data_IF_271193864942
#
_entry.id   IF_271193864942
#
_cell.length_a   1.000
_cell.length_b   1.000
_cell.length_c   1.000
_cell.angle_alpha   90.00
_cell.angle_beta   90.00
_cell.angle_gamma   90.00
#
_symmetry.space_group_name_H-M   'P 1'
#
loop_
_entity.id
_entity.type
_entity.pdbx_description
1 polymer ?
#
# COMPACT_ATOMS: atom_id res chain seq x y z
N UNK A 1 -22.86 22.83 -6.21
CA UNK A 1 -21.65 23.97 -6.27
C UNK A 1 -21.01 24.26 -4.88
N UNK A 2 -20.58 23.00 -4.15
CA UNK A 2 -20.66 23.36 -2.89
C UNK A 2 -19.32 22.12 -2.29
N UNK A 3 -19.50 21.15 -3.02
CA UNK A 3 -19.36 19.79 -2.80
C UNK A 3 -18.22 18.65 -2.60
N UNK A 4 -17.78 19.99 -4.19
CA UNK A 4 -15.93 19.46 -4.63
C UNK A 4 -14.89 20.14 -3.86
N UNK A 5 -15.25 21.27 -3.42
CA UNK A 5 -13.87 21.59 -2.24
C UNK A 5 -13.44 21.28 -1.05
N UNK A 6 -14.86 20.75 -0.74
CA UNK A 6 -14.77 19.65 1.10
C UNK A 6 -13.64 18.14 0.17
N UNK A 7 -14.10 17.64 -0.89
CA UNK A 7 -13.90 16.39 -0.74
C UNK A 7 -12.15 16.49 -1.54
N UNK A 8 -12.05 17.31 -2.28
CA UNK A 8 -10.88 18.17 -2.46
C UNK A 8 -10.03 18.28 -1.70
N UNK A 9 -9.88 19.02 -0.55
CA UNK A 9 -9.58 19.30 0.98
C UNK A 9 -9.58 17.94 1.78
N UNK A 10 -10.20 17.23 1.54
CA UNK A 10 -10.03 15.72 2.72
C UNK A 10 -9.61 15.11 2.34
N UNK A 11 -8.93 15.39 0.37
CA UNK A 11 -8.33 14.28 -0.32
C UNK A 11 -6.80 14.74 0.03
N UNK A 12 -6.55 16.03 -0.10
CA UNK A 12 -5.29 16.67 -0.06
C UNK A 12 -4.42 16.10 1.65
N UNK A 13 -5.53 16.22 2.13
CA UNK A 13 -5.09 16.23 3.78
C UNK A 13 -4.85 14.34 3.91
N UNK A 14 -5.80 13.64 3.80
CA UNK A 14 -5.29 12.23 4.06
C UNK A 14 -4.10 11.91 2.80
N UNK A 15 -3.67 12.56 1.72
CA UNK A 15 -2.40 12.64 0.82
C UNK A 15 -1.41 12.75 1.69
N UNK A 16 -1.51 13.57 2.06
CA UNK A 16 -0.51 14.07 3.32
C UNK A 16 -0.38 13.43 4.38
N UNK A 17 -1.47 13.19 5.15
CA UNK A 17 -0.99 11.91 6.06
C UNK A 17 -0.50 10.97 6.01
N UNK A 18 -0.71 10.04 4.82
CA UNK A 18 -0.35 8.60 3.58
C UNK A 18 0.93 9.19 3.92
N UNK A 19 1.44 9.85 2.91
CA UNK A 19 3.02 10.13 3.08
C UNK A 19 3.91 10.44 4.03
N UNK A 20 3.49 11.42 5.19
CA UNK A 20 3.43 11.48 6.30
C UNK A 20 4.14 9.87 7.40
N UNK A 21 2.98 8.77 7.11
CA UNK A 21 2.59 8.00 7.45
C UNK A 21 3.98 6.95 7.06
N UNK A 22 4.16 6.71 5.60
CA UNK A 22 5.12 5.94 4.93
C UNK A 22 7.17 6.54 5.44
N UNK A 23 6.52 7.66 5.55
CA UNK A 23 8.05 8.36 5.99
C UNK A 23 8.44 7.77 7.81
N UNK A 24 7.32 8.12 8.60
CA UNK A 24 7.76 6.84 9.91
C UNK A 24 7.71 5.55 9.55
N UNK A 25 6.58 4.61 8.90
CA UNK A 25 7.89 3.61 8.88
C UNK A 25 8.90 3.16 8.34
N UNK A 26 9.42 3.97 7.15
CA UNK A 26 10.41 3.68 6.47
C UNK A 26 11.67 4.26 7.69
N UNK A 27 11.64 4.64 8.36
CA UNK A 27 12.25 5.44 9.81
C UNK A 27 12.54 4.33 11.08
N UNK A 28 10.89 3.46 11.26
CA UNK A 28 11.17 2.48 12.01
C UNK A 28 11.85 1.17 11.13
N UNK A 29 11.34 0.80 10.07
CA UNK A 29 12.61 -0.16 9.35
C UNK A 29 13.51 0.75 9.81
N UNK A 30 14.58 1.65 9.77
CA UNK A 30 15.84 2.13 10.08
C UNK A 30 16.34 1.79 10.99
N UNK A 31 15.25 1.32 12.33
CA UNK A 31 15.65 0.96 13.28
C UNK A 31 15.50 -0.79 14.20
N UNK A 32 14.30 -1.15 13.05
CA UNK A 32 14.26 -2.34 13.61
C UNK A 32 13.49 -2.62 12.08
N UNK A 33 14.73 -2.88 11.29
CA UNK A 33 14.53 -3.81 9.77
C UNK A 33 13.86 -4.89 9.93
N UNK A 34 13.91 -5.85 11.17
CA UNK A 34 13.13 -6.79 11.18
C UNK A 34 11.96 -7.30 11.60
N UNK A 35 11.14 -6.08 11.70
CA UNK A 35 9.93 -5.66 12.43
C UNK A 35 9.10 -5.93 11.19
N UNK A 36 8.61 -7.33 11.05
CA UNK A 36 7.12 -7.79 10.16
C UNK A 36 5.88 -6.72 10.11
N UNK A 37 5.25 -6.49 11.29
CA UNK A 37 4.30 -5.44 11.36
C UNK A 37 4.72 -4.37 10.62
N UNK A 38 5.71 -3.68 10.85
CA UNK A 38 6.27 -2.53 10.15
C UNK A 38 6.20 -2.54 8.26
N UNK A 39 6.35 -3.74 8.04
CA UNK A 39 6.63 -3.86 6.34
C UNK A 39 5.06 -3.97 6.32
N UNK A 40 4.29 -4.58 6.76
CA UNK A 40 3.09 -5.01 6.63
C UNK A 40 1.89 -3.66 6.46
N UNK A 41 2.00 -2.55 7.60
CA UNK A 41 1.64 -1.31 7.88
C UNK A 41 2.05 -0.72 6.32
N UNK A 42 3.20 -0.41 6.13
CA UNK A 42 3.90 0.27 5.46
C UNK A 42 3.13 -0.36 3.53
N UNK A 43 3.38 -1.30 3.55
CA UNK A 43 2.91 -2.28 2.05
C UNK A 43 1.45 -1.27 2.25
N UNK A 44 0.48 -1.76 2.99
CA UNK A 44 -1.09 -1.29 3.27
C UNK A 44 -0.74 0.37 2.98
N UNK A 45 -0.12 0.98 3.57
CA UNK A 45 -0.48 2.42 3.44
C UNK A 45 0.26 3.12 1.72
N UNK A 46 1.12 2.08 1.09
CA UNK A 46 1.79 2.34 -0.27
C UNK A 46 0.33 2.15 -1.22
N UNK A 47 0.11 0.59 -0.57
CA UNK A 47 -1.05 0.28 -1.41
C UNK A 47 -2.29 1.07 -1.65
N UNK A 48 -2.53 1.93 -0.67
CA UNK A 48 -3.95 2.99 -0.36
C UNK A 48 -3.36 4.50 -1.76
N UNK A 49 -2.06 4.47 -2.24
CA UNK A 49 -1.62 4.94 -3.19
C UNK A 49 -1.52 4.88 -4.25
N UNK A 50 -2.26 3.62 -4.34
CA UNK A 50 -1.70 3.22 -5.81
C UNK A 50 -0.54 2.13 -5.95
N UNK A 51 0.23 2.47 -5.66
CA UNK A 51 1.76 2.15 -5.36
C UNK A 51 1.87 0.58 -5.41
N UNK A 52 0.93 -0.36 -6.13
CA UNK A 52 0.76 -2.18 -5.73
C UNK A 52 2.13 -2.70 -5.64
N UNK A 53 3.16 -2.30 -6.77
CA UNK A 53 3.89 -3.21 -6.64
C UNK A 53 4.70 -2.93 -5.55
N UNK A 54 5.16 -1.72 -5.17
CA UNK A 54 6.23 -1.17 -4.11
C UNK A 54 5.55 -1.95 -2.78
N UNK A 55 3.44 -1.86 -2.62
CA UNK A 55 3.02 -2.80 -1.63
C UNK A 55 3.30 -4.16 -1.36
N UNK A 56 3.04 -4.79 -2.79
CA UNK A 56 3.52 -6.03 -2.45
C UNK A 56 4.66 -6.60 -2.28
N UNK A 57 5.81 -6.15 -2.90
CA UNK A 57 7.11 -6.07 -1.99
C UNK A 57 7.26 -6.11 -0.86
N UNK A 58 6.77 -4.70 -0.03
CA UNK A 58 7.02 -4.70 1.23
C UNK A 58 6.32 -5.99 2.11
N UNK A 59 4.88 -6.36 1.64
CA UNK A 59 4.26 -6.82 2.22
C UNK A 59 5.03 -8.89 2.11
N UNK A 60 5.38 -9.03 1.08
CA UNK A 60 6.55 -10.22 0.49
C UNK A 60 7.80 -10.41 1.58
N UNK A 61 8.34 -9.27 2.09
CA UNK A 61 9.46 -8.98 2.93
C UNK A 61 8.35 -9.11 4.01
N UNK A 62 7.65 -8.84 4.51
CA UNK A 62 6.95 -8.94 6.06
C UNK A 62 6.70 -10.60 6.03
N UNK A 63 6.28 -11.39 4.88
CA UNK A 63 6.20 -12.73 4.83
C UNK A 63 7.41 -13.15 5.12
N UNK A 64 8.51 -13.11 4.23
CA UNK A 64 9.82 -13.87 5.28
C UNK A 64 10.68 -13.90 6.20
N UNK A 65 10.12 -12.53 6.93
CA UNK A 65 10.50 -11.90 8.15
C UNK A 65 9.52 -13.27 9.03
N UNK A 66 8.42 -13.10 8.89
CA UNK A 66 7.05 -13.58 9.93
C UNK A 66 6.03 -14.50 8.64
N UNK A 67 6.55 -15.58 8.28
CA UNK A 67 5.71 -16.76 7.36
C UNK A 67 4.02 -17.36 8.05
N UNK A 68 4.31 -16.68 9.16
CA UNK A 68 2.91 -17.43 9.76
C UNK A 68 2.41 -16.12 10.47
N UNK A 69 2.62 -15.12 9.73
CA UNK A 69 1.65 -13.62 9.45
C UNK A 69 0.67 -13.67 8.83
N UNK A 70 -0.67 -13.77 9.31
CA UNK A 70 -1.66 -13.78 8.49
C UNK A 70 -1.99 -12.62 7.91
N UNK A 71 -1.53 -11.35 8.62
CA UNK A 71 -2.33 -10.28 8.14
C UNK A 71 -1.63 -9.49 6.79
N UNK A 72 -0.15 -9.99 6.61
CA UNK A 72 0.45 -9.72 5.63
C UNK A 72 -0.25 -10.42 4.49
N UNK A 73 -0.64 -11.85 4.29
CA UNK A 73 -1.41 -12.54 3.13
C UNK A 73 -2.60 -12.28 2.85
N UNK A 74 -3.28 -11.99 3.92
CA UNK A 74 -4.17 -11.65 3.47
C UNK A 74 -4.48 -9.86 3.25
N UNK A 75 -3.09 -8.90 3.27
CA UNK A 75 -3.06 -7.55 2.47
C UNK A 75 -2.89 -7.88 1.09
N UNK A 76 -1.18 -9.24 0.88
CA UNK A 76 -1.42 -9.26 -0.25
C UNK A 76 -2.73 -9.96 -1.15
N UNK A 77 -3.25 -11.12 -0.71
CA UNK A 77 -4.32 -11.37 -1.44
C UNK A 77 -5.49 -10.32 -2.07
N UNK A 78 -5.98 -8.74 -0.47
CA UNK A 78 -6.75 -8.12 -1.23
C UNK A 78 -5.80 -7.61 -2.12
N UNK A 79 -4.65 -7.25 -2.45
CA UNK A 79 -4.40 -6.08 -3.34
C UNK A 79 -4.26 -7.29 -4.54
N UNK A 80 -3.97 -8.70 -4.74
CA UNK A 80 -4.32 -9.03 -6.16
C UNK A 80 -5.32 -9.67 -6.52
N UNK A 81 -6.43 -9.51 -5.63
CA UNK A 81 -7.83 -9.67 -5.94
C UNK A 81 -8.69 -8.20 -6.44
N UNK A 82 -7.88 -7.14 -6.03
CA UNK A 82 -7.87 -5.50 -6.51
C UNK A 82 -7.47 -5.35 -7.91
N UNK A 83 -6.35 -6.28 -8.18
CA UNK A 83 -5.79 -6.69 -9.93
C UNK A 83 -6.37 -7.40 -10.89
N UNK A 84 -6.48 -8.68 -10.19
CA UNK A 84 -7.45 -9.22 -10.83
C UNK A 84 -9.07 -9.18 -11.11
N UNK A 85 -9.52 -7.97 -10.82
CA UNK A 85 -10.46 -7.19 -10.95
C UNK A 85 -10.22 -6.07 -12.33
N UNK A 86 -9.18 -6.68 -12.54
CA UNK A 86 -9.03 -5.50 -13.98
C UNK A 86 -7.99 -6.54 -15.32
N UNK A 87 -9.73 -6.82 -15.60
CA UNK A 87 -8.85 -8.23 -16.95
C UNK A 87 -8.48 -6.45 -18.13
N UNK A 88 -8.48 -5.60 -17.89
CA UNK A 88 -8.50 -4.50 -18.78
C UNK A 88 -7.59 -3.78 -18.76
N UNK A 89 -6.48 -4.58 -18.58
CA UNK A 89 -5.52 -3.64 -18.52
C UNK A 89 -4.54 -3.82 -19.70
N UNK A 90 -4.68 -4.58 -20.57
CA UNK A 90 -3.31 -5.18 -21.75
C UNK A 90 -3.82 -5.16 -22.76
N UNK A 91 -5.05 -4.14 -23.44
CA UNK A 91 -5.25 -4.60 -24.73
C UNK A 91 -4.97 -2.57 -25.55
N UNK A 92 -4.26 -1.89 -24.41
CA UNK A 92 -4.26 -0.67 -25.03
C UNK A 92 -2.31 -0.22 -25.09
N UNK A 93 -1.88 -1.45 -25.77
CA UNK A 93 -0.41 -1.08 -26.01
C UNK A 93 0.19 -1.94 -27.27
N UNK A 94 -0.48 -2.13 -28.47
CA UNK A 94 0.24 -1.77 -29.33
C UNK A 94 -1.08 -1.53 -30.66
N UNK A 95 -1.28 -0.29 -31.11
CA UNK A 95 -1.24 -0.74 -32.65
C UNK A 95 -0.31 -0.13 -33.77
#
# INVERSE_FOLDING_TARGET
>A
MGDDVQQFGCALVRQGEVNAAIAQFRQGLRLAPNWAALYVNLGQTIAQQGHDRAAIACLERAIELEPEGVAAYWQLAQLRQQQECWPEAIALGSV
#
